data_IF_577107970423
#
_entry.id   IF_577107970423
#
_cell.length_a   1.000
_cell.length_b   1.000
_cell.length_c   1.000
_cell.angle_alpha   90.00
_cell.angle_beta   90.00
_cell.angle_gamma   90.00
#
_symmetry.space_group_name_H-M   'P 1'
#
loop_
_entity.id
_entity.type
_entity.pdbx_description
1 polymer ?
#
# COMPACT_ATOMS: atom_id res chain seq x y z
N UNK A 1 19.77 -2.84 15.39
CA UNK A 1 18.44 -4.24 15.20
C UNK A 1 18.46 -3.67 13.15
N UNK A 2 18.09 -4.28 12.34
CA UNK A 2 17.52 -4.29 11.41
C UNK A 2 16.27 -4.84 11.22
N UNK A 3 15.17 -3.69 10.07
CA UNK A 3 14.01 -4.39 10.14
C UNK A 3 14.59 -4.90 9.16
N UNK A 4 13.84 -6.48 9.47
CA UNK A 4 14.58 -7.72 8.93
C UNK A 4 13.04 -7.85 7.45
N UNK A 5 13.62 -7.32 6.66
CA UNK A 5 12.87 -7.27 5.34
C UNK A 5 12.89 -8.59 4.75
N UNK A 6 14.03 -9.66 5.39
CA UNK A 6 14.12 -11.04 4.76
C UNK A 6 14.06 -11.85 5.73
N UNK A 7 12.23 -12.01 6.01
CA UNK A 7 11.72 -12.74 6.66
C UNK A 7 12.19 -13.70 8.32
N UNK A 8 11.21 -13.40 9.01
CA UNK A 8 11.78 -14.75 10.01
C UNK A 8 11.19 -16.04 9.61
N UNK A 9 12.20 -16.70 9.27
CA UNK A 9 12.48 -17.93 9.57
C UNK A 9 12.15 -18.73 11.02
N UNK A 10 10.99 -18.57 11.65
CA UNK A 10 10.80 -18.94 12.94
C UNK A 10 11.91 -20.39 13.34
N UNK A 11 12.33 -20.61 14.11
CA UNK A 11 13.48 -21.49 14.31
C UNK A 11 13.10 -22.90 13.85
N UNK A 12 14.05 -23.70 12.96
CA UNK A 12 14.23 -25.00 12.71
C UNK A 12 13.32 -25.91 13.06
N UNK A 13 12.69 -26.40 12.24
CA UNK A 13 12.37 -27.82 11.92
C UNK A 13 12.92 -28.71 10.82
N UNK A 14 14.02 -28.98 10.64
CA UNK A 14 14.37 -29.94 9.54
C UNK A 14 12.88 -30.86 9.01
N UNK A 15 12.30 -30.18 7.62
CA UNK A 15 11.63 -31.13 7.37
C UNK A 15 11.10 -31.05 5.94
N UNK A 16 11.50 -31.28 5.04
CA UNK A 16 11.11 -31.35 3.89
C UNK A 16 9.72 -31.34 3.35
N UNK A 17 8.96 -30.97 4.32
CA UNK A 17 7.30 -31.00 4.13
C UNK A 17 6.55 -29.57 4.03
N UNK A 18 7.10 -28.18 4.35
CA UNK A 18 6.63 -27.06 4.32
C UNK A 18 5.99 -27.04 2.67
N UNK A 19 4.64 -27.58 2.41
CA UNK A 19 4.15 -27.11 1.02
C UNK A 19 3.56 -26.26 1.19
N UNK A 20 3.74 -25.30 1.04
CA UNK A 20 3.33 -23.83 0.90
C UNK A 20 1.83 -24.24 0.05
N UNK A 21 0.88 -23.66 0.13
CA UNK A 21 -0.35 -23.75 -0.24
C UNK A 21 -0.14 -23.50 -1.53
N UNK A 22 0.22 -24.65 -3.10
CA UNK A 22 0.55 -23.91 -3.81
C UNK A 22 -1.01 -23.53 -5.10
N UNK A 23 -0.84 -22.85 -5.66
CA UNK A 23 -1.95 -22.57 -6.32
C UNK A 23 -2.84 -21.71 -5.19
N UNK A 24 -3.13 -20.86 -4.73
CA UNK A 24 -4.08 -19.77 -3.70
C UNK A 24 -4.69 -18.74 -5.02
N UNK A 25 -4.34 -17.79 -4.68
CA UNK A 25 -4.85 -16.89 -5.86
C UNK A 25 -4.10 -16.66 -7.34
N UNK A 26 -3.29 -17.50 -7.34
CA UNK A 26 -2.40 -17.21 -8.71
C UNK A 26 -3.57 -17.64 -9.68
N UNK A 27 -3.76 -18.54 -9.56
CA UNK A 27 -5.29 -19.18 -11.03
C UNK A 27 -6.17 -18.27 -11.27
N UNK A 28 -6.20 -17.54 -10.02
CA UNK A 28 -7.70 -16.68 -10.27
C UNK A 28 -7.67 -15.25 -11.19
N UNK A 29 -6.63 -14.93 -11.73
CA UNK A 29 -5.62 -14.39 -12.40
C UNK A 29 -4.70 -14.68 -13.56
N UNK A 30 -5.08 -13.58 -14.59
CA UNK A 30 -4.55 -13.73 -15.97
C UNK A 30 -3.12 -12.99 -15.79
N UNK A 31 -2.41 -12.81 -14.83
CA UNK A 31 -1.65 -11.73 -14.63
C UNK A 31 -0.80 -12.45 -13.84
N UNK A 32 0.66 -12.75 -14.20
CA UNK A 32 2.04 -12.78 -13.16
C UNK A 32 1.88 -12.07 -11.87
N UNK A 33 1.71 -12.73 -10.88
CA UNK A 33 1.62 -12.00 -9.60
C UNK A 33 2.09 -13.12 -8.45
N UNK A 34 2.70 -12.52 -7.20
CA UNK A 34 2.83 -13.01 -6.06
C UNK A 34 1.71 -12.61 -4.94
N UNK A 35 0.88 -13.71 -4.38
CA UNK A 35 0.33 -13.63 -2.93
C UNK A 35 0.88 -14.32 -1.88
N UNK A 36 1.84 -15.12 -2.17
CA UNK A 36 2.34 -15.93 -1.36
C UNK A 36 2.17 -15.82 0.42
N UNK A 37 2.62 -14.85 0.73
CA UNK A 37 2.12 -14.24 2.30
C UNK A 37 0.40 -14.23 2.76
N UNK A 38 -0.13 -13.96 1.28
CA UNK A 38 -1.75 -14.01 1.74
C UNK A 38 -2.29 -15.44 1.42
N UNK A 39 -2.16 -16.06 0.85
CA UNK A 39 -1.89 -17.34 0.49
C UNK A 39 -1.87 -18.03 1.68
N UNK A 40 -0.71 -18.07 2.54
CA UNK A 40 -0.42 -18.97 3.75
C UNK A 40 -0.91 -18.43 4.80
N UNK A 41 -2.01 -17.20 4.73
CA UNK A 41 -2.04 -16.87 5.69
C UNK A 41 -3.98 -17.17 5.77
N UNK A 42 -4.16 -17.21 4.41
CA UNK A 42 -6.14 -18.15 4.68
C UNK A 42 -5.25 -19.79 4.40
N UNK A 43 -4.04 -20.35 4.04
CA UNK A 43 -4.10 -21.42 5.02
C UNK A 43 -4.55 -22.84 3.47
N UNK A 44 -5.43 -22.28 2.67
CA UNK A 44 -6.27 -23.72 1.77
C UNK A 44 -6.92 -22.41 0.48
N UNK A 45 -6.52 -23.49 -0.77
CA UNK A 45 -6.99 -22.66 -2.07
C UNK A 45 -8.52 -22.49 -1.66
N UNK A 46 -9.04 -22.74 -1.11
CA UNK A 46 -10.93 -22.73 -0.94
C UNK A 46 -11.05 -21.47 -0.06
N UNK A 47 -10.16 -21.34 0.72
CA UNK A 47 -10.17 -20.26 1.63
C UNK A 47 -9.79 -18.64 0.72
N UNK A 48 -8.96 -18.56 -0.07
CA UNK A 48 -8.71 -18.08 -1.11
C UNK A 48 -9.37 -17.51 -2.33
N UNK A 49 -10.32 -18.67 -2.92
CA UNK A 49 -11.44 -18.39 -3.54
C UNK A 49 -12.71 -17.81 -2.40
N UNK A 50 -13.06 -18.36 -1.64
CA UNK A 50 -13.84 -17.67 -0.85
C UNK A 50 -13.78 -16.30 -0.81
N UNK A 51 -12.53 -15.79 -0.51
CA UNK A 51 -12.22 -14.50 -0.24
C UNK A 51 -11.76 -13.85 -1.12
N UNK A 52 -11.49 -14.07 -2.45
CA UNK A 52 -11.86 -13.63 -3.87
C UNK A 52 -13.31 -13.44 -4.66
N UNK A 53 -14.29 -14.50 -3.97
CA UNK A 53 -15.34 -14.44 -4.21
C UNK A 53 -16.27 -13.25 -4.26
N UNK A 54 -16.00 -13.10 -2.17
CA UNK A 54 -16.42 -12.33 -1.50
C UNK A 54 -16.10 -10.39 -1.92
N UNK A 55 -15.19 -10.52 -2.57
CA UNK A 55 -14.18 -9.17 -2.77
C UNK A 55 -14.74 -9.12 -4.26
N UNK A 56 -15.21 -9.56 -5.24
CA UNK A 56 -15.67 -10.04 -6.29
C UNK A 56 -16.81 -9.27 -6.40
N UNK A 57 -18.02 -9.62 -5.68
CA UNK A 57 -18.95 -9.31 -5.06
C UNK A 57 -19.50 -7.82 -4.93
N UNK A 58 -18.78 -7.51 -3.70
CA UNK A 58 -18.18 -5.96 -3.45
C UNK A 58 -17.93 -5.02 -4.44
N UNK A 59 -17.02 -5.29 -5.28
CA UNK A 59 -16.58 -4.11 -6.36
C UNK A 59 -17.81 -4.48 -7.41
N UNK A 60 -18.22 -5.85 -7.55
CA UNK A 60 -19.60 -5.60 -9.02
C UNK A 60 -20.14 -4.46 -8.46
N UNK A 61 -21.13 -5.01 -7.24
CA UNK A 61 -22.23 -4.05 -6.75
C UNK A 61 -21.39 -2.35 -6.31
N UNK A 62 -20.46 -2.35 -6.22
CA UNK A 62 -19.80 -0.45 -5.80
C UNK A 62 -20.09 0.07 -7.39
N UNK A 63 -19.77 -1.35 -8.35
CA UNK A 63 -19.10 -0.62 -9.93
C UNK A 63 -20.14 -0.62 -10.49
N UNK A 64 -21.27 -1.00 -10.24
CA UNK A 64 -23.11 -1.11 -10.91
C UNK A 64 -22.96 0.23 -11.65
N UNK A 65 -22.70 1.38 -10.36
CA UNK A 65 -23.23 2.70 -10.33
C UNK A 65 -21.97 3.89 -10.94
N UNK A 66 -20.82 3.13 -11.47
CA UNK A 66 -19.66 3.76 -11.76
C UNK A 66 -20.12 4.50 -12.66
N UNK A 67 -19.85 5.75 -13.22
CA UNK A 67 -19.70 6.06 -14.56
C UNK A 67 -18.18 6.28 -15.49
N UNK A 68 -18.11 6.61 -16.27
CA UNK A 68 -16.74 6.97 -17.19
C UNK A 68 -15.65 7.91 -15.91
N UNK A 69 -15.72 8.78 -15.27
CA UNK A 69 -15.47 9.61 -14.83
C UNK A 69 -15.00 9.17 -12.88
N UNK A 70 -15.91 8.46 -12.78
CA UNK A 70 -15.64 6.87 -11.62
C UNK A 70 -14.36 5.83 -12.01
N UNK A 71 -14.09 5.50 -12.94
CA UNK A 71 -13.62 4.49 -13.52
C UNK A 71 -12.35 5.02 -13.83
N UNK A 72 -12.55 6.57 -14.25
CA UNK A 72 -11.03 7.26 -13.85
C UNK A 72 -10.26 7.48 -13.24
N UNK A 73 -11.31 7.69 -12.20
CA UNK A 73 -11.00 8.59 -10.38
C UNK A 73 -10.01 7.38 -10.08
N UNK A 74 -10.65 5.94 -10.19
CA UNK A 74 -10.21 4.85 -10.39
C UNK A 74 -9.03 4.18 -10.55
N UNK A 75 -8.74 4.46 -11.31
CA UNK A 75 -7.47 4.18 -12.52
C UNK A 75 -6.57 5.14 -11.57
N UNK A 76 -6.47 6.18 -11.02
CA UNK A 76 -5.67 7.17 -10.33
C UNK A 76 -5.61 6.58 -8.66
N UNK A 77 -6.54 6.40 -8.63
CA UNK A 77 -6.82 5.60 -7.24
C UNK A 77 -5.58 3.53 -7.11
N UNK A 78 -5.45 3.07 -8.03
CA UNK A 78 -4.76 2.12 -8.57
C UNK A 78 -3.44 2.62 -8.59
N UNK A 79 -3.29 3.56 -9.33
CA UNK A 79 -1.90 4.48 -9.62
C UNK A 79 -1.38 5.08 -7.93
N UNK A 80 -2.13 5.92 -7.43
CA UNK A 80 -1.90 6.22 -5.79
C UNK A 80 -1.70 4.77 -5.57
N UNK A 81 -2.18 3.75 -5.06
CA UNK A 81 -2.20 2.69 -4.29
C UNK A 81 -0.76 2.32 -4.55
N UNK A 82 0.35 1.93 -6.00
CA UNK A 82 0.98 1.56 -6.19
C UNK A 82 2.24 2.84 -5.26
N UNK A 83 2.29 4.05 -5.82
CA UNK A 83 3.09 4.93 -5.37
C UNK A 83 3.21 4.79 -4.18
N UNK A 84 2.22 4.40 -3.05
CA UNK A 84 2.13 3.95 -2.00
C UNK A 84 3.06 2.78 -1.42
N UNK A 85 3.15 2.00 -1.72
CA UNK A 85 3.56 0.51 -1.91
C UNK A 85 4.83 1.01 -2.37
N UNK A 86 5.31 1.79 -3.34
CA UNK A 86 6.83 2.38 -2.84
C UNK A 86 6.80 3.47 -1.86
N UNK A 87 6.50 4.17 -1.62
CA UNK A 87 6.64 5.16 -0.46
C UNK A 87 6.60 4.33 0.86
N UNK A 88 5.67 3.46 1.28
CA UNK A 88 5.89 2.68 2.31
C UNK A 88 7.58 1.70 2.43
N UNK A 89 7.88 0.99 1.28
CA UNK A 89 8.91 0.19 1.02
C UNK A 89 10.42 1.45 1.33
N UNK A 90 10.28 2.26 0.81
CA UNK A 90 11.24 3.61 1.21
C UNK A 90 11.36 3.58 2.61
N UNK A 91 10.26 4.04 2.89
CA UNK A 91 10.13 4.64 4.46
C UNK A 91 10.93 3.45 5.49
N UNK A 92 10.34 2.53 5.39
CA UNK A 92 10.65 0.73 5.81
C UNK A 92 12.48 1.38 5.45
N UNK A 93 12.80 0.98 5.00
CA UNK A 93 14.39 1.32 4.25
C UNK A 93 14.53 2.21 5.23
N UNK A 94 14.62 3.64 4.74
CA UNK A 94 15.16 4.62 5.59
C UNK A 94 15.01 4.37 6.98
N UNK A 95 14.07 4.19 7.78
CA UNK A 95 14.06 3.64 9.07
C UNK A 95 15.51 2.85 9.51
N UNK A 96 15.92 1.72 8.84
CA UNK A 96 16.70 1.43 8.89
C UNK A 96 18.07 1.91 9.13
N UNK A 97 18.21 2.73 8.17
CA UNK A 97 19.31 3.54 7.85
C UNK A 97 19.65 4.49 8.70
N UNK A 98 18.33 4.88 8.81
CA UNK A 98 18.84 5.72 10.38
C UNK A 98 18.69 5.59 11.20
N UNK A 99 18.31 3.75 11.99
CA UNK A 99 18.80 3.09 13.35
C UNK A 99 19.51 2.88 13.43
N UNK A 100 20.71 2.60 12.14
CA UNK A 100 22.30 2.43 12.09
C UNK A 100 22.83 3.51 12.89
N UNK A 101 22.16 4.79 12.26
CA UNK A 101 22.98 6.09 13.01
C UNK A 101 22.73 6.39 14.07
N UNK A 102 21.76 5.33 14.70
CA UNK A 102 21.39 5.97 16.05
C UNK A 102 20.68 6.83 16.42
N UNK A 103 20.00 7.33 14.83
CA UNK A 103 18.97 8.35 15.39
C UNK A 103 17.21 8.06 15.73
N UNK A 104 16.97 7.43 16.68
CA UNK A 104 16.08 6.98 17.02
C UNK A 104 14.12 7.53 16.76
N UNK A 105 14.66 8.88 17.18
CA UNK A 105 13.67 9.85 16.78
C UNK A 105 13.61 9.86 14.95
N UNK A 106 14.60 9.72 14.41
CA UNK A 106 13.82 9.90 12.76
C UNK A 106 13.31 8.08 12.62
N UNK A 107 14.20 7.41 13.39
CA UNK A 107 14.03 5.58 13.05
C UNK A 107 12.30 5.26 13.05
N UNK A 108 11.79 5.82 13.92
CA UNK A 108 10.15 5.54 14.76
C UNK A 108 9.23 6.46 14.13
N UNK A 109 9.36 7.74 13.11
CA UNK A 109 8.65 8.36 12.18
C UNK A 109 9.09 8.00 11.19
N UNK A 110 10.12 7.52 10.48
CA UNK A 110 9.75 6.78 9.28
C UNK A 110 9.20 5.18 9.14
N UNK A 111 9.20 4.58 10.56
CA UNK A 111 8.74 3.55 10.74
C UNK A 111 7.10 3.60 10.73
N UNK A 112 6.67 4.36 11.37
CA UNK A 112 5.53 4.62 11.74
C UNK A 112 4.35 4.96 10.31
N UNK A 113 5.01 6.21 9.43
CA UNK A 113 5.06 6.52 8.12
C UNK A 113 5.20 5.34 6.93
N UNK A 114 5.67 4.43 7.10
CA UNK A 114 5.82 3.31 6.23
C UNK A 114 4.60 2.23 6.40
N UNK A 115 4.42 2.26 8.09
CA UNK A 115 3.15 1.01 8.05
C UNK A 115 1.74 2.00 7.72
N UNK A 116 1.62 3.24 7.79
CA UNK A 116 0.42 4.19 7.35
C UNK A 116 0.74 4.46 5.81
N UNK A 117 1.22 4.33 4.92
CA UNK A 117 1.67 4.11 3.39
C UNK A 117 1.15 3.28 3.26
N UNK A 118 1.56 1.78 4.14
CA UNK A 118 1.14 0.13 2.81
C UNK A 118 -0.28 0.28 3.69
N UNK A 119 -0.92 0.68 4.67
CA UNK A 119 -2.00 1.05 5.10
C UNK A 119 -2.79 1.63 3.59
N UNK A 120 -3.12 2.44 3.64
CA UNK A 120 -3.12 3.79 2.68
C UNK A 120 -3.29 3.11 1.15
N UNK A 121 -2.21 2.68 0.76
CA UNK A 121 -2.07 1.33 -0.78
C UNK A 121 -3.33 0.73 -0.43
N UNK A 122 -3.81 0.00 0.56
CA UNK A 122 -4.97 -0.93 0.04
C UNK A 122 -6.20 -0.23 0.56
N UNK A 123 -6.29 0.17 1.09
CA UNK A 123 -7.63 1.36 1.94
C UNK A 123 -7.95 2.36 0.34
N UNK A 124 -6.99 2.67 -0.46
CA UNK A 124 -7.18 3.46 -1.89
C UNK A 124 -7.70 2.64 -2.68
N UNK A 125 -8.10 1.45 -2.32
CA UNK A 125 -8.53 0.72 -3.35
C UNK A 125 -10.01 -0.14 -2.30
N UNK A 126 -10.09 0.20 -1.42
CA UNK A 126 -11.56 -0.51 -0.75
C UNK A 126 -12.38 -0.12 -1.30
N UNK A 127 -13.38 -0.48 -2.08
CA UNK A 127 -14.79 -0.40 -2.84
C UNK A 127 -15.76 0.54 -1.95
N UNK A 128 -16.16 0.23 -0.82
CA UNK A 128 -16.68 1.18 0.15
C UNK A 128 -16.34 2.64 0.40
N UNK A 129 -15.21 2.83 0.22
CA UNK A 129 -14.32 4.65 0.75
C UNK A 129 -14.61 5.06 -0.62
N UNK A 130 -15.64 6.35 -0.14
CA UNK A 130 -15.64 7.65 -1.14
C UNK A 130 -13.93 8.11 -1.23
N UNK A 131 -13.95 8.60 -2.05
CA UNK A 131 -12.76 9.40 -2.60
C UNK A 131 -12.35 10.48 -1.49
N UNK A 132 -13.02 10.96 -0.93
CA UNK A 132 -13.65 12.28 -0.07
C UNK A 132 -13.16 11.60 1.47
N UNK A 133 -13.52 10.04 1.81
CA UNK A 133 -13.18 9.28 2.95
C UNK A 133 -11.53 9.29 2.74
N UNK A 134 -11.22 8.11 1.66
CA UNK A 134 -10.14 8.02 1.68
C UNK A 134 -8.72 9.51 1.56
N UNK A 135 -8.93 10.44 1.01
CA UNK A 135 -7.65 11.52 1.49
C UNK A 135 -7.69 12.33 2.45
N UNK A 136 -8.78 11.84 3.49
CA UNK A 136 -9.29 12.62 4.67
C UNK A 136 -9.51 11.85 6.09
N UNK A 137 -8.94 10.63 5.62
CA UNK A 137 -8.68 9.39 6.82
C UNK A 137 -7.79 9.90 8.11
N UNK A 138 -8.28 9.91 9.59
CA UNK A 138 -7.33 10.10 10.27
C UNK A 138 -6.54 8.82 10.60
N UNK A 139 -5.01 9.02 11.13
CA UNK A 139 -4.08 7.73 11.41
C UNK A 139 -4.87 6.58 12.07
N UNK A 140 -6.07 7.28 13.11
CA UNK A 140 -6.74 6.22 14.28
C UNK A 140 -7.47 5.34 13.34
N UNK A 141 -8.54 6.51 12.47
CA UNK A 141 -9.73 5.78 11.74
C UNK A 141 -9.14 4.77 10.56
N UNK A 142 -7.69 5.37 10.05
CA UNK A 142 -7.47 4.22 9.05
C UNK A 142 -6.82 2.92 10.13
N UNK A 143 -6.25 2.55 10.91
CA UNK A 143 -6.05 1.76 11.57
C UNK A 143 -7.22 0.59 11.57
N UNK A 144 -8.26 1.63 12.45
CA UNK A 144 -9.49 0.72 12.69
C UNK A 144 -9.84 0.46 11.15
N UNK A 145 -10.13 1.52 10.54
CA UNK A 145 -10.79 0.60 9.39
C UNK A 145 -9.89 -0.74 8.88
N UNK A 146 -8.76 -0.64 8.49
CA UNK A 146 -7.73 -1.53 7.95
C UNK A 146 -7.92 -3.20 9.13
N UNK A 147 -7.97 -3.11 9.96
CA UNK A 147 -8.11 -3.97 10.98
C UNK A 147 -9.42 -4.90 10.75
N UNK A 148 -10.48 -3.85 10.66
CA UNK A 148 -11.87 -4.17 10.52
C UNK A 148 -11.95 -5.04 9.66
N UNK A 149 -11.52 -4.50 7.87
CA UNK A 149 -11.72 -5.38 6.61
C UNK A 149 -10.90 -6.61 6.10
N UNK A 150 -9.23 -6.46 6.88
CA UNK A 150 -8.22 -7.29 6.74
C UNK A 150 -7.82 -8.33 7.80
N UNK A 151 -7.73 -7.68 9.02
CA UNK A 151 -7.10 -8.26 9.88
C UNK A 151 -8.05 -8.81 11.12
N UNK A 152 -9.11 -8.93 11.18
CA UNK A 152 -10.04 -9.49 11.90
C UNK A 152 -11.09 -10.37 11.11
N UNK A 153 -12.18 -10.95 12.01
CA UNK A 153 -13.58 -11.50 11.91
C UNK A 153 -12.82 -12.48 10.68
N UNK A 154 -13.85 -12.98 9.77
CA UNK A 154 -13.95 -13.81 8.79
C UNK A 154 -13.40 -13.64 7.60
N UNK A 155 -12.83 -11.98 7.61
CA UNK A 155 -12.08 -11.92 6.05
C UNK A 155 -10.80 -11.32 6.53
N UNK A 156 -10.38 -11.95 7.76
CA UNK A 156 -9.09 -11.89 8.15
C UNK A 156 -8.33 -12.63 6.77
N UNK A 157 -7.34 -11.86 5.98
CA UNK A 157 -6.59 -12.22 5.72
C UNK A 157 -5.22 -11.82 5.78
N UNK A 158 -4.75 -10.49 6.58
CA UNK A 158 -3.61 -10.22 7.15
C UNK A 158 -3.59 -10.98 9.19
N UNK A 159 -2.87 -11.57 9.36
CA UNK A 159 -2.41 -12.24 10.83
C UNK A 159 -1.76 -11.44 11.68
N UNK A 160 -1.10 -10.29 11.32
CA UNK A 160 -0.99 -9.09 12.19
C UNK A 160 -1.63 -8.84 12.78
N UNK A 161 -1.42 -8.40 14.43
CA UNK A 161 -2.18 -7.11 14.97
C UNK A 161 -2.15 -5.95 14.86
N UNK A 162 -2.49 -5.75 13.28
CA UNK A 162 -2.61 -4.41 12.85
C UNK A 162 -3.03 -2.81 13.96
N UNK A 163 -3.86 -3.63 15.25
CA UNK A 163 -3.79 -2.23 16.28
C UNK A 163 -3.21 -2.22 17.36
N UNK A 164 -2.41 -3.24 17.50
CA UNK A 164 -1.14 -3.06 18.66
C UNK A 164 0.04 -2.49 17.85
N UNK A 165 0.62 -3.28 16.29
CA UNK A 165 1.89 -2.17 15.63
C UNK A 165 1.16 -1.06 15.69
N UNK A 166 0.11 -0.07 15.30
CA UNK A 166 -0.45 0.63 14.93
C UNK A 166 -0.23 1.47 16.15
N UNK A 167 -0.41 0.99 17.30
CA UNK A 167 -0.14 1.63 18.76
C UNK A 167 1.34 1.86 18.81
N UNK A 168 1.91 0.84 18.73
CA UNK A 168 2.95 0.60 19.61
C UNK A 168 3.95 1.48 18.74
N UNK A 169 3.98 1.68 17.40
CA UNK A 169 4.85 2.73 16.53
C UNK A 169 4.05 4.13 16.89
N UNK A 170 3.05 4.27 16.74
CA UNK A 170 2.42 5.61 16.61
C UNK A 170 3.50 6.20 18.56
N UNK A 171 3.11 5.23 19.47
CA UNK A 171 3.82 5.40 20.98
C UNK A 171 5.53 5.94 20.44
N UNK A 172 6.02 4.84 19.97
CA UNK A 172 7.06 4.81 19.94
C UNK A 172 7.88 6.82 19.25
N UNK A 173 7.09 6.99 18.19
CA UNK A 173 7.44 7.85 17.28
C UNK A 173 7.07 9.30 18.37
N UNK A 174 5.59 9.41 18.98
CA UNK A 174 5.31 10.42 19.95
C UNK A 174 6.41 10.61 21.09
N UNK A 175 6.89 9.40 21.83
CA UNK A 175 7.73 9.77 22.94
C UNK A 175 9.26 10.04 22.21
N UNK A 176 9.74 10.09 21.27
CA UNK A 176 11.13 10.40 20.59
C UNK A 176 10.79 11.70 19.94
N UNK A 177 9.21 11.94 19.58
CA UNK A 177 9.08 13.49 19.28
C UNK A 177 9.16 14.74 20.09
N UNK A 178 7.96 14.45 21.04
CA UNK A 178 8.25 15.59 22.10
C UNK A 178 8.37 14.98 23.59
N UNK A 179 8.78 13.86 23.78
CA UNK A 179 9.05 13.96 25.29
C UNK A 179 11.05 13.90 25.02
N UNK A 180 11.78 13.04 24.04
CA UNK A 180 12.99 12.73 23.89
C UNK A 180 13.36 12.12 25.00
N UNK A 181 13.76 10.53 25.40
CA UNK A 181 14.17 10.26 26.03
C UNK A 181 16.03 10.08 26.40
N UNK A 182 16.88 10.52 27.51
CA UNK A 182 18.09 10.63 27.51
C UNK A 182 18.56 9.44 27.24
N UNK A 183 18.31 8.69 28.03
CA UNK A 183 18.56 7.12 27.13
C UNK A 183 17.44 6.26 26.68
N UNK A 184 17.78 5.37 25.90
CA UNK A 184 16.76 4.39 24.90
C UNK A 184 16.40 3.71 25.65
N UNK A 185 14.93 3.85 26.40
CA UNK A 185 14.68 2.34 26.82
C UNK A 185 13.82 1.48 26.26
N UNK A 186 13.91 1.32 24.83
CA UNK A 186 13.21 0.53 23.76
C UNK A 186 13.71 -0.99 23.72
N UNK A 187 14.98 -0.98 24.25
CA UNK A 187 15.92 -2.13 23.86
C UNK A 187 15.68 -2.95 25.20
N UNK A 188 15.67 -2.24 26.19
CA UNK A 188 14.68 -3.21 27.46
C UNK A 188 13.24 -3.75 27.44
N UNK A 189 12.31 -2.92 26.53
CA UNK A 189 10.95 -3.16 26.43
C UNK A 189 10.47 -4.28 25.11
N UNK A 190 10.67 -5.70 25.39
CA UNK A 190 10.59 -6.60 24.48
C UNK A 190 9.64 -6.53 23.70
N UNK A 191 8.81 -6.02 24.43
CA UNK A 191 7.32 -5.87 23.54
C UNK A 191 7.14 -4.18 22.39
N UNK A 192 7.75 -3.65 22.70
CA UNK A 192 7.71 -3.09 21.69
C UNK A 192 8.85 -3.06 20.71
N UNK A 193 9.80 -3.85 20.93
CA UNK A 193 10.54 -4.34 19.76
C UNK A 193 10.40 -5.28 19.01
N UNK A 194 9.27 -5.96 19.61
CA UNK A 194 8.40 -7.11 18.79
C UNK A 194 7.99 -5.97 17.41
N UNK A 195 6.57 -5.31 17.97
CA UNK A 195 6.26 -4.67 16.94
C UNK A 195 7.27 -3.87 15.93
N UNK A 196 8.23 -3.61 16.18
CA UNK A 196 8.85 -2.63 15.32
C UNK A 196 9.67 -3.64 14.53
N UNK A 197 9.73 -5.03 14.60
CA UNK A 197 10.59 -6.11 14.10
C UNK A 197 9.46 -6.43 12.68
N UNK A 198 8.49 -6.61 13.01
CA UNK A 198 7.07 -7.03 12.43
C UNK A 198 6.53 -6.37 11.65
N UNK A 199 7.24 -4.63 10.97
CA UNK A 199 7.01 -3.78 9.80
C UNK A 199 7.10 -4.36 8.83
N UNK A 200 8.52 -5.00 8.36
CA UNK A 200 8.55 -5.27 7.09
C UNK A 200 7.72 -6.30 6.58
N UNK A 201 7.79 -7.05 7.70
CA UNK A 201 6.49 -8.64 7.06
C UNK A 201 5.01 -7.76 6.75
N UNK A 202 4.37 -6.69 7.66
CA UNK A 202 3.14 -5.90 7.20
C UNK A 202 3.12 -5.20 6.20
N UNK A 203 4.53 -4.43 5.75
CA UNK A 203 4.36 -3.90 5.06
C UNK A 203 4.10 -4.34 3.19
N UNK A 204 5.23 -5.74 3.59
CA UNK A 204 4.92 -6.86 2.28
C UNK A 204 3.50 -7.26 2.03
N UNK A 205 3.05 -7.91 2.94
CA UNK A 205 1.78 -8.68 3.21
C UNK A 205 0.63 -7.47 2.51
N UNK A 206 0.93 -5.95 2.85
CA UNK A 206 -0.17 -4.84 2.55
C UNK A 206 0.38 -4.70 1.11
N UNK A 207 1.46 -4.39 0.66
CA UNK A 207 1.51 -4.10 -0.92
C UNK A 207 0.81 -5.68 -1.33
N UNK A 208 1.53 -7.15 -1.54
CA UNK A 208 0.43 -8.26 -1.81
C UNK A 208 -1.36 -7.90 -2.03
N UNK A 209 -1.64 -7.50 -1.08
CA UNK A 209 -2.93 -6.88 -0.71
C UNK A 209 -3.72 -6.39 -1.51
N UNK A 210 -2.67 -4.95 -1.71
CA UNK A 210 -2.99 -4.08 -2.78
C UNK A 210 -3.00 -4.59 -3.96
N UNK A 211 -2.23 -5.35 -4.24
CA UNK A 211 -1.99 -5.88 -5.95
C UNK A 211 -3.36 -6.65 -5.52
N UNK A 212 -3.36 -7.60 -5.27
CA UNK A 212 -4.59 -8.61 -5.17
C UNK A 212 -6.15 -8.06 -5.22
N UNK A 213 -6.67 -6.66 -4.76
CA UNK A 213 -7.30 -5.63 -4.84
C UNK A 213 -7.48 -4.87 -6.10
N UNK A 214 -6.18 -5.01 -6.45
CA UNK A 214 -5.97 -4.10 -7.98
C UNK A 214 -6.73 -5.03 -9.48
N UNK A 215 -6.22 -6.57 -9.30
CA UNK A 215 -6.64 -7.98 -9.43
C UNK A 215 -7.77 -7.64 -9.97
N UNK A 216 -8.32 -7.70 -8.87
CA UNK A 216 -10.24 -8.05 -8.53
C UNK A 216 -10.70 -6.81 -9.06
N UNK A 217 -10.62 -5.34 -8.56
CA UNK A 217 -11.12 -4.72 -9.66
C UNK A 217 -11.18 -4.60 -11.19
N UNK A 218 -9.62 -4.70 -11.66
CA UNK A 218 -9.70 -4.90 -13.13
C UNK A 218 -10.44 -6.19 -13.86
N UNK A 219 -10.44 -7.06 -12.74
CA UNK A 219 -10.92 -8.17 -13.58
C UNK A 219 -12.76 -7.90 -13.71
N UNK A 220 -13.10 -7.28 -12.63
CA UNK A 220 -14.48 -6.67 -12.33
C UNK A 220 -14.65 -5.64 -13.62
N UNK A 221 -13.85 -5.05 -13.81
CA UNK A 221 -13.97 -3.85 -14.76
C UNK A 221 -14.25 -4.69 -16.17
N UNK A 222 -13.24 -5.18 -16.78
CA UNK A 222 -13.20 -6.19 -18.05
C UNK A 222 -14.55 -6.26 -17.80
N UNK A 223 -15.68 -7.41 -17.11
CA UNK A 223 -16.98 -7.86 -16.68
C UNK A 223 -18.05 -6.87 -17.20
N UNK A 224 -18.09 -5.39 -16.61
CA UNK A 224 -18.87 -5.00 -16.43
C UNK A 224 -17.77 -3.83 -17.74
N UNK A 225 -17.35 -4.04 -18.54
CA UNK A 225 -16.82 -3.22 -19.78
C UNK A 225 -16.51 -1.69 -19.67
N UNK A 226 -15.92 -1.72 -18.11
CA UNK A 226 -15.29 -0.30 -17.69
C UNK A 226 -13.85 -0.71 -17.14
N UNK A 227 -12.99 -1.59 -17.93
CA UNK A 227 -11.42 -1.51 -17.75
C UNK A 227 -10.88 -0.38 -18.12
N UNK A 228 -11.30 0.59 -18.58
CA UNK A 228 -11.19 2.06 -18.99
C UNK A 228 -11.61 3.00 -18.89
N UNK A 229 -11.49 3.94 -19.41
CA UNK A 229 -12.06 5.07 -19.30
C UNK A 229 -11.58 6.59 -20.20
N UNK A 230 -12.07 7.48 -20.73
CA UNK A 230 -12.07 8.74 -21.77
C UNK A 230 -12.68 9.65 -20.80
N UNK A 231 -11.49 10.60 -20.41
CA UNK A 231 -12.18 11.83 -19.69
C UNK A 231 -12.70 12.80 -20.98
N UNK A 232 -13.76 12.76 -20.77
CA UNK A 232 -15.01 13.82 -21.88
C UNK A 232 -14.31 15.08 -21.40
N UNK A 233 -14.97 15.77 -22.43
CA UNK A 233 -14.40 17.66 -21.98
C UNK A 233 -14.98 17.81 -21.00
N UNK A 234 -16.17 17.48 -21.03
CA UNK A 234 -17.45 18.06 -19.94
C UNK A 234 -16.84 17.46 -18.18
N UNK A 235 -15.94 16.63 -18.01
CA UNK A 235 -15.53 15.61 -16.83
C UNK A 235 -14.14 16.23 -16.45
N UNK A 236 -13.74 16.76 -17.17
CA UNK A 236 -12.12 17.20 -17.37
C UNK A 236 -11.79 18.18 -15.85
N UNK A 237 -12.66 18.91 -15.91
CA UNK A 237 -12.13 19.45 -14.28
C UNK A 237 -12.73 19.63 -12.92
N UNK A 238 -13.70 18.18 -12.89
CA UNK A 238 -14.12 16.76 -12.06
C UNK A 238 -13.00 16.31 -11.81
N UNK A 239 -12.24 15.71 -13.01
CA UNK A 239 -11.71 14.61 -13.12
C UNK A 239 -10.32 15.54 -12.08
N UNK A 240 -9.43 16.63 -12.83
CA UNK A 240 -8.52 17.70 -12.26
C UNK A 240 -8.39 17.71 -10.47
N UNK A 241 -9.60 18.24 -9.90
CA UNK A 241 -10.12 18.48 -8.94
C UNK A 241 -9.96 17.02 -8.02
N UNK A 242 -10.31 15.79 -8.42
CA UNK A 242 -10.55 14.50 -8.22
C UNK A 242 -8.97 14.06 -8.18
N UNK A 243 -7.85 14.10 -8.83
CA UNK A 243 -6.49 13.76 -9.63
C UNK A 243 -6.06 14.56 -8.54
N UNK A 244 -6.33 16.09 -8.19
CA UNK A 244 -5.34 16.90 -7.03
C UNK A 244 -5.81 16.44 -5.65
N UNK A 245 -6.74 16.02 -5.20
CA UNK A 245 -7.41 15.23 -4.19
C UNK A 245 -6.54 14.52 -3.75
N UNK A 246 -6.17 13.35 -4.52
CA UNK A 246 -5.89 12.24 -4.59
C UNK A 246 -4.05 12.41 -4.65
N UNK A 247 -3.20 13.11 -5.04
CA UNK A 247 -2.24 13.31 -5.31
C UNK A 247 -1.11 14.58 -5.23
N UNK A 248 -2.23 15.65 -4.65
CA UNK A 248 -1.91 16.84 -4.59
C UNK A 248 -1.97 17.24 -3.11
N UNK A 249 -1.89 18.80 -2.51
CA UNK A 249 -2.17 18.92 -1.06
C UNK A 249 -1.80 20.71 -1.30
N UNK A 250 -3.36 21.28 -1.11
CA UNK A 250 -3.16 22.88 -0.97
C UNK A 250 -2.79 23.28 0.44
N UNK A 251 -2.35 24.54 0.63
CA UNK A 251 -1.54 24.61 1.95
C UNK A 251 -3.22 25.59 2.22
N UNK A 252 -3.07 25.63 4.16
CA UNK A 252 -4.71 26.08 4.47
C UNK A 252 -4.03 27.85 4.20
N UNK A 253 -3.26 27.90 4.85
CA UNK A 253 -2.89 29.43 4.81
C UNK A 253 -2.20 30.30 3.80
N UNK A 254 -1.73 29.73 2.73
CA UNK A 254 -1.13 29.79 1.60
C UNK A 254 -1.92 29.72 0.11
N UNK A 255 -1.61 30.86 -0.69
CA UNK A 255 -2.16 30.44 -2.62
C UNK A 255 -1.26 29.12 -2.70
N UNK A 256 -0.93 28.48 -2.56
CA UNK A 256 -0.03 27.38 -2.82
C UNK A 256 -0.63 25.88 -2.77
N UNK A 257 -0.76 25.32 -4.00
CA UNK A 257 -1.19 23.82 -4.52
C UNK A 257 0.28 23.22 -4.88
N UNK A 258 0.83 22.30 -4.00
CA UNK A 258 1.73 21.31 -4.60
C UNK A 258 1.09 20.20 -5.68
N UNK A 259 1.60 20.22 -6.46
CA UNK A 259 1.45 18.66 -7.14
C UNK A 259 2.86 18.57 -8.00
N UNK A 260 3.52 17.51 -7.88
CA UNK A 260 4.71 17.00 -7.89
C UNK A 260 4.63 16.81 -9.56
N UNK A 261 5.95 17.23 -10.37
CA UNK A 261 5.82 17.05 -11.87
C UNK A 261 5.37 16.35 -12.45
N UNK A 262 5.98 14.63 -11.67
CA UNK A 262 5.88 13.15 -12.26
C UNK A 262 3.70 13.30 -12.29
N UNK A 263 3.45 13.70 -11.11
CA UNK A 263 2.03 13.82 -10.65
C UNK A 263 1.28 14.64 -12.11
N UNK A 264 1.94 16.22 -12.23
CA UNK A 264 1.25 16.56 -13.46
C UNK A 264 1.76 16.19 -14.88
N UNK A 265 3.00 15.43 -15.22
CA UNK A 265 2.70 14.20 -16.41
C UNK A 265 1.59 13.19 -16.25
N UNK A 266 1.74 12.74 -15.43
CA UNK A 266 0.36 11.14 -15.23
C UNK A 266 -0.70 11.89 -15.20
N UNK A 267 -1.05 13.26 -14.78
CA UNK A 267 -2.56 13.81 -15.01
C UNK A 267 -2.87 14.26 -16.48
N UNK A 268 -1.72 14.42 -17.32
CA UNK A 268 -1.40 15.01 -18.50
C UNK A 268 -1.86 13.79 -19.70
N UNK A 269 -1.41 12.62 -19.60
CA UNK A 269 -1.12 11.48 -19.75
C UNK A 269 -2.64 11.26 -20.02
N UNK A 270 -3.50 11.42 -18.68
CA UNK A 270 -4.75 10.31 -18.36
C UNK A 270 -5.60 11.43 -19.09
N UNK A 271 -5.77 12.55 -19.37
CA UNK A 271 -6.55 13.65 -19.92
C UNK A 271 -6.41 13.64 -21.55
N UNK A 272 -5.50 12.99 -22.37
CA UNK A 272 -4.95 12.37 -23.05
C UNK A 272 -5.55 11.23 -23.87
N UNK A 273 -5.00 10.21 -22.99
CA UNK A 273 -4.99 9.16 -23.29
C UNK A 273 -6.16 8.32 -23.11
N UNK A 274 -7.07 8.37 -21.58
CA UNK A 274 -7.60 7.89 -21.07
C UNK A 274 -7.14 6.80 -19.66
N UNK A 275 -7.95 6.58 -18.90
CA UNK A 275 -6.88 5.58 -17.64
C UNK A 275 -7.48 4.57 -17.85
N UNK A 276 -6.46 3.30 -17.41
CA UNK A 276 -6.98 2.12 -17.02
C UNK A 276 -7.74 1.76 -15.85
N UNK A 277 -7.96 1.02 -15.63
CA UNK A 277 -7.84 0.11 -14.11
C UNK A 277 -6.36 -1.20 -14.41
N UNK A 278 -5.84 -0.34 -14.17
CA UNK A 278 -4.41 -1.49 -14.20
C UNK A 278 -4.03 -1.94 -13.45
N UNK A 279 -3.89 -3.34 -13.32
CA UNK A 279 -3.08 -3.90 -11.75
C UNK A 279 -1.97 -3.58 -11.33
N UNK A 280 -1.89 -3.05 -9.85
CA UNK A 280 -0.38 -2.65 -9.47
C UNK A 280 0.69 -3.27 -10.69
N UNK A 281 0.87 -4.85 -10.14
CA UNK A 281 2.06 -5.83 -10.88
C UNK A 281 2.41 -5.14 -12.26
N UNK A 282 1.17 -4.76 -13.40
CA UNK A 282 1.66 -4.19 -14.72
C UNK A 282 2.20 -3.43 -14.35
N UNK A 283 1.55 -1.96 -13.81
CA UNK A 283 1.99 -0.70 -13.76
C UNK A 283 3.53 -0.07 -13.04
N UNK A 284 3.72 -1.33 -12.49
CA UNK A 284 5.17 -1.57 -11.87
C UNK A 284 6.28 -0.48 -12.13
N UNK A 285 6.70 -1.29 -13.42
CA UNK A 285 7.82 -0.81 -14.07
C UNK A 285 7.48 1.08 -14.43
N UNK A 286 6.45 1.20 -14.84
CA UNK A 286 6.72 2.56 -15.53
C UNK A 286 6.00 3.41 -14.14
N UNK A 287 5.70 3.19 -13.43
CA UNK A 287 5.69 3.99 -11.76
C UNK A 287 7.37 4.08 -11.63
N UNK A 288 7.80 3.11 -10.76
CA UNK A 288 9.44 3.10 -10.99
C UNK A 288 10.08 3.88 -11.34
N UNK A 289 9.93 4.45 -13.06
CA UNK A 289 10.68 4.80 -13.72
C UNK A 289 10.56 6.54 -13.32
N UNK A 290 9.33 6.87 -12.85
CA UNK A 290 9.04 7.92 -11.95
C UNK A 290 9.36 8.31 -10.74
N UNK A 291 9.21 7.25 -9.97
CA UNK A 291 9.35 7.21 -8.42
C UNK A 291 11.15 7.96 -8.07
N UNK A 292 10.54 9.21 -7.11
CA UNK A 292 12.04 9.96 -7.06
C UNK A 292 13.44 10.45 -8.24
N UNK A 293 13.12 10.20 -9.18
CA UNK A 293 13.90 10.55 -10.83
C UNK A 293 13.88 11.21 -11.31
N UNK A 294 13.00 12.20 -10.68
CA UNK A 294 12.47 13.82 -11.42
C UNK A 294 13.46 14.67 -10.35
N UNK A 295 14.20 14.39 -8.93
CA UNK A 295 14.91 14.83 -8.31
C UNK A 295 15.97 16.08 -8.78
N UNK A 296 16.22 17.20 -8.75
CA UNK A 296 17.74 17.67 -8.81
C UNK A 296 18.64 16.73 -8.26
N UNK A 297 18.79 16.48 -7.08
CA UNK A 297 19.58 15.64 -5.92
C UNK A 297 19.04 14.08 -5.51
N UNK A 298 19.35 13.36 -6.50
CA UNK A 298 18.61 12.44 -6.31
C UNK A 298 18.76 11.59 -5.15
N UNK A 299 18.09 10.56 -4.19
CA UNK A 299 18.39 9.82 -3.18
C UNK A 299 19.08 8.93 -3.70
N UNK A 300 19.59 8.28 -2.55
CA UNK A 300 20.62 7.08 -2.41
C UNK A 300 20.01 6.22 -3.42
N UNK A 301 20.99 5.68 -4.04
CA UNK A 301 20.65 4.19 -5.92
C UNK A 301 20.52 3.48 -4.96
N UNK A 302 21.44 3.02 -4.12
CA UNK A 302 21.47 1.57 -3.69
C UNK A 302 20.08 1.26 -2.82
N UNK A 303 19.17 2.48 -2.01
CA UNK A 303 18.00 2.58 -1.30
C UNK A 303 16.55 2.67 -2.52
N UNK A 304 17.16 3.16 -3.84
CA UNK A 304 16.23 2.92 -4.80
C UNK A 304 16.24 1.60 -5.30
N UNK A 305 17.32 1.34 -5.55
CA UNK A 305 17.42 -0.17 -6.26
C UNK A 305 16.87 -1.67 -5.10
N UNK A 306 16.85 -0.70 -4.29
CA UNK A 306 16.51 -2.21 -2.95
C UNK A 306 14.71 -1.66 -2.82
N UNK A 307 14.44 -0.86 -2.73
CA UNK A 307 13.05 -0.70 -2.93
C UNK A 307 12.25 -0.92 -3.94
N UNK A 308 12.95 -0.81 -5.75
CA UNK A 308 12.29 -1.72 -6.49
C UNK A 308 12.33 -2.95 -6.65
N UNK A 309 13.88 -3.18 -6.09
CA UNK A 309 13.58 -5.26 -5.80
C UNK A 309 12.44 -5.26 -4.85
N UNK A 310 11.94 -4.91 -3.71
CA UNK A 310 11.18 -5.17 -2.38
C UNK A 310 9.95 -5.60 -3.11
N UNK A 311 9.39 -4.40 -3.84
CA UNK A 311 8.08 -4.35 -4.16
C UNK A 311 8.01 -4.79 -5.27
N UNK A 312 8.64 -5.02 -6.82
CA UNK A 312 8.95 -6.37 -7.35
C UNK A 312 8.48 -7.38 -6.83
N UNK A 313 9.35 -7.85 -5.77
CA UNK A 313 9.44 -9.07 -5.05
C UNK A 313 7.87 -9.27 -4.60
N UNK A 314 7.11 -8.29 -3.86
CA UNK A 314 6.48 -8.23 -3.19
C UNK A 314 4.86 -7.81 -4.24
N UNK A 315 4.87 -7.95 -5.48
CA UNK A 315 4.03 -8.00 -6.86
C UNK A 315 3.80 -9.01 -7.21
N UNK A 316 5.00 -9.82 -7.53
CA UNK A 316 5.65 -10.46 -8.99
C UNK A 316 6.30 -11.82 -8.41
#
# INVERSE_FOLDING_TARGET
MCIDLRFYSGSMMSSNDARWPHNGFEPLFGYVSDFIHLNINLGTPAACKAYHDIWMKRYSSAMATWSELDTAVWGMRCRQSLKLSFSATFFALSADAVGQSKIKAGEFYLAYYAMLHAMWAVLYLHPDQTLANVTSVTHSKMANLYHSEFASGRSRIIVEDVKALAEDLRFLREYYSYRMPLNSPFEAIPELSVSYSRLGGFVKQSIQLANLQSHIVRKVGERAGKAGAVITSADREAFREAFFAINGKRHELRDLDLLDDADKEARTEALTHGVDLLPLSLGYEHMFDNFMTWEGDPPDQEILQRVRSLVGNALL
#
